data_IF_600075421886
#
_entry.id   IF_600075421886
#
_cell.length_a   1.000
_cell.length_b   1.000
_cell.length_c   1.000
_cell.angle_alpha   90.00
_cell.angle_beta   90.00
_cell.angle_gamma   90.00
#
_symmetry.space_group_name_H-M   'P 1'
#
loop_
_entity.id
_entity.type
_entity.pdbx_description
1 polymer ?
#
# COMPACT_ATOMS: atom_id res chain seq x y z
N UNK A 1 8.72 -10.21 16.64
CA UNK A 1 8.06 -10.14 15.41
C UNK A 1 6.81 -9.03 15.01
N UNK A 2 6.61 -8.30 14.55
CA UNK A 2 5.48 -7.47 13.96
C UNK A 2 4.33 -8.62 13.91
N UNK A 3 3.09 -8.16 14.01
CA UNK A 3 2.02 -8.52 14.10
C UNK A 3 0.42 -7.93 13.79
N UNK A 4 0.12 -7.86 12.51
CA UNK A 4 -0.98 -7.28 12.37
C UNK A 4 -2.33 -7.64 13.09
N UNK A 5 -2.99 -7.41 14.23
CA UNK A 5 -3.77 -7.81 15.17
C UNK A 5 -5.31 -7.25 14.77
N UNK A 6 -5.29 -5.73 13.77
CA UNK A 6 -6.88 -5.47 13.96
C UNK A 6 -6.70 -5.10 12.38
N UNK A 7 -8.19 -5.79 11.54
CA UNK A 7 -8.40 -5.57 10.22
C UNK A 7 -9.84 -4.89 10.24
N UNK A 8 -10.13 -4.18 9.08
CA UNK A 8 -11.65 -3.80 8.81
C UNK A 8 -11.89 -4.22 7.32
N UNK A 9 -12.76 -4.99 7.20
CA UNK A 9 -12.84 -5.52 6.27
C UNK A 9 -14.36 -4.66 5.93
N UNK A 10 -14.39 -5.23 4.10
CA UNK A 10 -15.49 -4.62 3.44
C UNK A 10 -16.73 -5.83 3.79
N UNK A 11 -17.81 -5.35 3.35
CA UNK A 11 -19.09 -5.75 3.18
C UNK A 11 -18.92 -7.49 3.98
N UNK A 12 -19.50 -8.46 4.60
CA UNK A 12 -19.66 -9.50 4.61
C UNK A 12 -18.17 -10.18 4.98
N UNK A 13 -17.34 -9.80 5.87
CA UNK A 13 -16.36 -9.86 5.94
C UNK A 13 -15.15 -10.12 4.72
N UNK A 14 -14.97 -9.33 3.92
CA UNK A 14 -14.46 -9.63 2.51
C UNK A 14 -14.52 -10.24 1.80
N UNK A 15 -15.62 -11.04 1.49
CA UNK A 15 -15.88 -12.24 0.85
C UNK A 15 -17.67 -12.09 0.11
N UNK A 16 -18.03 -10.84 -0.10
CA UNK A 16 -19.05 -10.50 -0.99
C UNK A 16 -18.67 -10.82 -2.63
N UNK A 17 -17.54 -10.55 -2.98
CA UNK A 17 -17.01 -10.70 -4.33
C UNK A 17 -16.02 -12.02 -4.23
N UNK A 18 -15.64 -13.08 -4.31
CA UNK A 18 -14.59 -14.08 -4.11
C UNK A 18 -13.76 -14.16 -5.25
N UNK A 19 -14.57 -13.86 -6.14
CA UNK A 19 -13.83 -14.41 -7.70
C UNK A 19 -13.09 -13.03 -8.01
N UNK A 20 -13.68 -12.05 -7.31
CA UNK A 20 -12.61 -10.45 -7.80
C UNK A 20 -11.56 -10.55 -6.86
N UNK A 21 -10.04 -9.40 -7.60
CA UNK A 21 -9.12 -9.58 -6.86
C UNK A 21 -9.34 -8.53 -5.15
N UNK A 22 -8.88 -9.59 -3.86
CA UNK A 22 -9.30 -8.92 -2.80
C UNK A 22 -7.81 -7.40 -2.73
N UNK A 23 -8.41 -6.56 -2.30
CA UNK A 23 -7.67 -5.01 -1.97
C UNK A 23 -7.25 -5.31 -0.46
N UNK A 24 -5.60 -5.52 -0.54
CA UNK A 24 -4.89 -5.22 1.08
C UNK A 24 -4.62 -3.58 0.96
N UNK A 25 -5.45 -3.05 1.95
CA UNK A 25 -5.45 -1.69 2.38
C UNK A 25 -4.47 -1.02 3.44
N UNK A 26 -3.18 -0.33 3.09
CA UNK A 26 -1.98 0.02 3.85
C UNK A 26 -1.91 1.41 4.19
N UNK A 27 -2.64 1.84 5.73
CA UNK A 27 -2.54 3.39 5.75
C UNK A 27 -1.43 3.88 5.90
N UNK A 28 -0.85 5.23 5.97
CA UNK A 28 0.31 6.10 6.32
C UNK A 28 0.51 6.05 7.74
N UNK A 29 1.39 6.88 8.09
CA UNK A 29 2.16 7.16 9.51
C UNK A 29 0.84 7.92 10.30
N UNK A 30 0.83 7.80 11.36
CA UNK A 30 0.01 8.32 11.85
C UNK A 30 -1.94 7.94 11.93
N UNK A 31 -1.96 7.42 10.91
CA UNK A 31 -3.36 7.18 10.55
C UNK A 31 -3.64 5.78 11.45
N UNK A 32 -4.92 5.13 10.45
CA UNK A 32 -5.11 3.49 10.81
C UNK A 32 -5.84 2.87 9.58
N UNK A 33 -6.90 2.00 9.63
CA UNK A 33 -7.54 0.57 8.98
C UNK A 33 -8.96 1.36 8.16
N UNK A 34 -9.05 2.54 9.12
CA UNK A 34 -10.36 3.02 8.53
C UNK A 34 -10.23 3.94 7.22
N UNK A 35 -8.75 4.96 7.43
CA UNK A 35 -8.34 5.51 6.12
C UNK A 35 -8.41 5.01 5.01
N UNK A 36 -7.94 3.96 4.53
CA UNK A 36 -7.96 3.46 3.13
C UNK A 36 -8.83 2.43 3.01
N UNK A 37 -10.06 2.10 3.97
CA UNK A 37 -11.32 1.74 3.89
C UNK A 37 -12.40 2.77 3.23
N UNK A 38 -11.90 3.83 3.94
CA UNK A 38 -12.95 4.99 2.89
C UNK A 38 -12.93 5.44 1.55
N UNK A 39 -11.56 4.93 1.46
CA UNK A 39 -10.48 5.42 0.28
C UNK A 39 -11.46 4.41 -1.04
N UNK A 40 -11.75 3.24 -0.53
CA UNK A 40 -11.98 2.24 -1.40
C UNK A 40 -13.42 2.58 -2.26
N UNK A 41 -14.31 3.20 -1.44
CA UNK A 41 -15.58 3.86 -2.20
C UNK A 41 -15.42 4.38 -3.26
N UNK A 42 -14.30 5.16 -3.61
CA UNK A 42 -14.32 5.87 -4.64
C UNK A 42 -12.83 5.06 -5.59
N UNK A 43 -12.18 4.49 -5.02
CA UNK A 43 -11.14 3.52 -5.78
C UNK A 43 -12.01 1.77 -6.51
N UNK A 44 -12.57 1.13 -6.21
CA UNK A 44 -13.30 -0.23 -6.03
C UNK A 44 -14.62 -0.19 -5.48
N UNK A 45 -15.47 0.49 -5.25
CA UNK A 45 -16.98 -0.14 -4.62
C UNK A 45 -17.47 -1.35 -4.97
N UNK A 46 -17.18 -2.48 -5.73
CA UNK A 46 -17.61 -3.49 -5.98
C UNK A 46 -16.57 -4.73 -5.58
N UNK A 47 -15.37 -4.47 -5.35
CA UNK A 47 -14.26 -5.05 -4.97
C UNK A 47 -14.32 -5.46 -3.11
N UNK A 48 -14.28 -7.10 -3.04
CA UNK A 48 -13.28 -6.70 -1.19
C UNK A 48 -12.54 -6.29 -0.73
N UNK A 49 -12.25 -5.54 0.07
CA UNK A 49 -10.64 -5.28 0.88
C UNK A 49 -10.68 -5.88 2.51
N UNK A 50 -10.05 -5.89 3.26
CA UNK A 50 -9.31 -5.87 4.53
C UNK A 50 -8.20 -5.12 4.38
N UNK A 51 -8.64 -3.91 5.16
CA UNK A 51 -7.62 -2.70 5.37
C UNK A 51 -7.15 -2.96 6.91
N UNK A 52 -5.68 -3.03 6.83
CA UNK A 52 -4.77 -3.41 7.58
C UNK A 52 -4.84 -2.22 9.01
N UNK A 53 -4.57 -2.36 10.08
CA UNK A 53 -4.13 -1.66 11.05
C UNK A 53 -2.70 -2.07 10.97
N UNK A 54 -1.92 -0.90 10.93
CA UNK A 54 -0.36 -0.84 11.38
C UNK A 54 0.16 -1.95 13.00
N UNK A 55 0.83 -1.91 13.10
CA UNK A 55 1.19 -2.71 14.73
C UNK A 55 1.49 -2.05 15.72
N UNK A 56 2.45 -1.38 15.21
CA UNK A 56 2.88 0.27 16.09
C UNK A 56 2.12 1.12 16.38
N UNK A 57 1.74 1.35 18.06
CA UNK A 57 1.22 2.26 18.42
C UNK A 57 1.65 3.50 18.79
N UNK A 58 0.76 4.69 17.60
CA UNK A 58 1.23 6.26 18.04
C UNK A 58 0.32 6.75 19.25
N UNK A 59 -0.96 6.48 19.40
CA UNK A 59 -1.91 7.01 20.10
C UNK A 59 -3.04 6.21 20.21
N UNK A 60 -3.16 5.46 21.74
CA UNK A 60 -4.76 4.25 21.40
C UNK A 60 -5.54 4.94 21.17
N UNK A 61 -6.59 4.16 20.25
CA UNK A 61 -8.29 4.16 20.11
C UNK A 61 -8.73 4.65 21.39
N UNK A 62 -10.02 5.50 21.11
CA UNK A 62 -10.49 6.69 22.34
C UNK A 62 -9.83 7.11 23.53
N UNK A 63 -8.43 7.36 22.94
CA UNK A 63 -7.50 8.35 24.13
C UNK A 63 -7.49 9.78 24.27
N UNK A 64 -8.34 10.27 23.06
CA UNK A 64 -8.67 11.77 22.32
C UNK A 64 -9.06 12.54 23.83
N UNK A 65 -9.13 13.56 24.05
CA UNK A 65 -9.46 14.42 24.81
C UNK A 65 -10.89 14.31 25.06
N UNK A 66 -12.02 13.57 24.46
CA UNK A 66 -13.37 12.95 25.05
C UNK A 66 -13.67 11.57 24.57
N UNK A 67 -12.52 10.91 24.62
CA UNK A 67 -13.02 9.28 24.45
C UNK A 67 -13.05 9.05 23.03
N UNK A 68 -13.05 10.32 21.95
CA UNK A 68 -13.02 10.01 20.68
C UNK A 68 -12.01 9.90 19.89
N UNK A 69 -11.81 9.08 18.76
CA UNK A 69 -10.62 8.77 17.69
C UNK A 69 -10.40 7.39 17.75
N UNK A 70 -10.12 7.02 16.23
CA UNK A 70 -9.49 5.48 15.98
C UNK A 70 -8.62 5.12 16.49
N UNK A 71 -7.70 6.27 16.85
CA UNK A 71 -6.07 5.94 17.03
C UNK A 71 -5.33 6.41 16.09
N UNK A 72 -3.76 5.97 16.25
CA UNK A 72 -2.56 6.78 15.04
C UNK A 72 -1.54 5.46 15.64
N UNK A 73 -1.75 4.84 14.37
CA UNK A 73 -0.63 3.96 14.16
C UNK A 73 0.57 4.08 13.10
N UNK A 74 1.55 3.24 13.43
CA UNK A 74 2.61 2.99 12.45
C UNK A 74 3.33 1.78 11.71
N UNK A 75 3.83 1.77 10.96
CA UNK A 75 4.24 0.75 10.06
C UNK A 75 5.83 0.76 10.68
N UNK A 76 6.33 1.87 11.09
CA UNK A 76 7.65 1.95 10.88
C UNK A 76 7.86 2.51 12.20
N UNK A 77 9.11 2.49 12.95
CA UNK A 77 9.62 2.89 13.86
C UNK A 77 9.52 4.45 14.35
N UNK A 78 10.15 5.36 13.26
CA UNK A 78 9.96 6.69 12.85
C UNK A 78 9.17 6.91 11.83
N UNK A 79 9.26 8.32 11.52
CA UNK A 79 7.85 8.85 10.86
C UNK A 79 8.44 8.85 9.00
N UNK A 80 9.23 8.93 9.19
CA UNK A 80 10.62 8.27 7.94
C UNK A 80 11.63 8.13 8.24
N UNK A 81 12.19 6.99 8.56
CA UNK A 81 13.43 6.31 8.85
C UNK A 81 14.19 6.25 7.34
N UNK A 82 15.20 6.60 7.49
CA UNK A 82 16.25 6.25 6.46
C UNK A 82 17.35 5.13 6.23
N UNK A 83 17.84 5.07 5.10
CA UNK A 83 19.25 3.94 4.88
C UNK A 83 18.68 2.72 5.32
N UNK A 84 19.61 1.89 6.66
CA UNK A 84 19.59 0.48 6.81
C UNK A 84 17.86 0.52 7.63
N UNK A 85 17.98 1.41 8.63
CA UNK A 85 16.76 1.59 9.66
C UNK A 85 15.43 1.43 8.60
N UNK A 86 15.39 2.22 7.26
CA UNK A 86 14.43 2.07 6.91
C UNK A 86 14.34 0.49 6.14
N UNK A 87 14.99 0.12 5.56
CA UNK A 87 15.08 -1.37 5.26
C UNK A 87 15.04 -2.07 6.01
N UNK A 88 15.32 -2.18 7.18
CA UNK A 88 14.99 -3.45 8.45
C UNK A 88 13.20 -3.60 8.61
N UNK A 89 12.71 -2.10 8.90
CA UNK A 89 11.59 -1.51 8.91
C UNK A 89 10.64 -2.14 8.06
N UNK A 90 10.85 -1.72 6.63
CA UNK A 90 10.05 -2.02 5.78
C UNK A 90 10.04 -3.45 5.76
N UNK A 91 11.13 -3.97 5.66
CA UNK A 91 11.21 -6.02 5.62
C UNK A 91 10.24 -6.46 6.25
N UNK A 92 10.35 -5.95 7.77
CA UNK A 92 9.15 -6.67 9.08
C UNK A 92 8.05 -6.14 9.38
N UNK A 93 7.94 -5.03 8.70
CA UNK A 93 6.29 -4.90 8.51
C UNK A 93 5.68 -5.69 7.14
N UNK A 94 6.45 -5.78 5.72
CA UNK A 94 6.20 -6.49 5.10
C UNK A 94 5.97 -8.07 5.01
N UNK A 95 6.87 -8.36 6.32
CA UNK A 95 7.03 -10.12 6.88
C UNK A 95 5.31 -10.22 7.54
N UNK A 96 5.39 -8.81 8.16
CA UNK A 96 3.78 -9.41 8.78
C UNK A 96 2.43 -9.16 8.36
N UNK A 97 2.57 -8.18 7.11
CA UNK A 97 1.59 -7.98 6.39
C UNK A 97 1.59 -9.78 5.20
N UNK A 98 2.17 -9.88 4.88
CA UNK A 98 2.58 -11.22 4.21
C UNK A 98 2.31 -12.51 4.86
N UNK A 99 2.13 -12.29 6.20
CA UNK A 99 2.05 -13.55 7.22
C UNK A 99 0.83 -13.30 7.23
N UNK A 100 0.51 -12.11 7.63
CA UNK A 100 -1.18 -12.20 7.61
C UNK A 100 -1.87 -12.59 6.33
N UNK A 101 -1.60 -12.22 5.25
CA UNK A 101 -2.21 -12.35 4.11
C UNK A 101 -1.82 -14.35 3.71
N UNK A 102 -1.18 -14.84 3.62
CA UNK A 102 -1.01 -16.06 4.48
C UNK A 102 -1.93 -16.57 5.08
N UNK A 103 -2.12 -16.30 6.20
CA UNK A 103 -2.86 -16.96 7.09
C UNK A 103 -4.75 -16.76 7.09
N UNK A 104 -5.07 -15.44 6.43
CA UNK A 104 -6.46 -15.05 5.81
C UNK A 104 -6.62 -14.79 4.92
N UNK A 105 -5.95 -14.89 3.84
CA UNK A 105 -6.48 -15.15 2.15
C UNK A 105 -6.60 -16.13 1.70
N UNK A 106 -7.02 -16.87 0.92
CA UNK A 106 -6.71 -18.12 0.24
C UNK A 106 -6.16 -18.24 -0.69
N UNK A 107 -5.43 -18.98 -0.97
CA UNK A 107 -3.81 -18.94 -1.98
C UNK A 107 -3.97 -18.48 -3.32
N UNK A 108 -5.71 -18.91 -3.65
CA UNK A 108 -5.96 -19.00 -5.50
C UNK A 108 -6.72 -17.59 -5.21
N UNK A 109 -7.16 -17.35 -4.16
CA UNK A 109 -7.72 -15.22 -4.52
C UNK A 109 -6.21 -14.45 -4.94
N UNK A 110 -6.69 -14.25 -5.67
CA UNK A 110 -5.79 -12.56 -6.25
C UNK A 110 -5.91 -11.33 -5.31
N UNK A 111 -4.48 -10.94 -4.87
CA UNK A 111 -4.30 -9.72 -3.96
C UNK A 111 -3.53 -8.64 -4.53
N UNK A 112 -4.67 -7.91 -4.20
CA UNK A 112 -3.82 -6.24 -4.83
C UNK A 112 -3.49 -5.33 -3.72
N UNK A 113 -2.03 -4.96 -3.16
CA UNK A 113 -1.51 -3.96 -2.21
C UNK A 113 -2.33 -2.61 -2.78
N UNK A 114 -2.62 -2.00 -2.10
CA UNK A 114 -2.85 -0.73 -1.94
C UNK A 114 -2.78 0.15 -0.82
N UNK A 115 -1.84 1.43 -1.31
CA UNK A 115 -0.92 1.85 -0.10
C UNK A 115 -0.76 3.22 -0.45
N UNK A 116 -1.17 4.25 1.31
CA UNK A 116 -0.60 5.74 0.83
C UNK A 116 0.63 5.45 1.89
N UNK A 117 1.69 6.99 1.44
CA UNK A 117 2.62 6.84 2.40
C UNK A 117 3.66 5.87 2.90
N UNK A 118 3.86 6.05 3.81
CA UNK A 118 4.28 4.24 4.56
C UNK A 118 3.52 3.29 3.49
N UNK A 119 2.46 3.32 3.99
CA UNK A 119 1.42 2.20 3.22
C UNK A 119 1.65 1.98 1.83
N UNK A 120 2.06 2.78 1.14
CA UNK A 120 2.69 3.09 -0.25
C UNK A 120 4.10 2.40 -0.82
N UNK A 121 4.91 3.03 0.11
CA UNK A 121 6.29 2.14 0.41
C UNK A 121 6.09 0.18 0.62
N UNK A 122 5.01 -0.10 1.10
CA UNK A 122 4.93 -1.35 1.97
C UNK A 122 4.45 -2.29 0.25
N UNK A 123 3.39 -0.98 0.36
CA UNK A 123 2.65 -2.00 -1.45
C UNK A 123 3.89 -2.41 -2.53
N UNK A 124 5.01 -1.70 -2.38
CA UNK A 124 5.75 -1.88 -3.45
C UNK A 124 6.97 -3.18 -2.86
N UNK A 125 7.28 -3.03 -1.50
CA UNK A 125 7.83 -3.67 -0.94
C UNK A 125 7.75 -5.32 -0.78
N UNK A 126 6.37 -5.59 -0.40
CA UNK A 126 5.78 -6.55 -1.01
C UNK A 126 5.69 -7.41 -2.10
N UNK A 127 6.06 -6.54 -2.88
CA UNK A 127 6.41 -6.99 -4.27
C UNK A 127 8.22 -7.74 -4.63
N UNK A 128 8.54 -6.80 -3.37
CA UNK A 128 9.99 -6.89 -3.26
C UNK A 128 10.77 -8.30 -2.55
N UNK A 129 9.68 -8.74 -1.65
CA UNK A 129 9.80 -10.03 -0.72
C UNK A 129 9.30 -10.78 -1.16
N UNK A 130 7.59 -10.96 -1.76
CA UNK A 130 7.05 -12.30 -2.17
C UNK A 130 5.86 -11.90 -3.42
N UNK A 131 6.62 -11.56 -4.77
CA UNK A 131 5.83 -11.06 -5.70
C UNK A 131 5.04 -11.80 -6.21
N UNK A 132 5.21 -13.32 -6.45
CA UNK A 132 4.33 -14.00 -6.53
C UNK A 132 2.90 -14.10 -6.26
N UNK A 133 2.78 -13.69 -5.14
CA UNK A 133 1.50 -13.51 -4.18
C UNK A 133 0.53 -12.41 -4.37
N UNK A 134 0.81 -11.23 -5.43
CA UNK A 134 0.61 -10.23 -5.60
C UNK A 134 0.37 -10.26 -6.98
N UNK A 135 -1.09 -9.53 -7.65
CA UNK A 135 -1.10 -9.94 -8.72
C UNK A 135 -1.11 -8.25 -9.88
N UNK A 136 -0.80 -7.47 -8.87
CA UNK A 136 -0.56 -5.92 -9.03
C UNK A 136 -0.50 -5.24 -7.52
N UNK A 137 -0.42 -3.76 -7.88
CA UNK A 137 0.09 -3.01 -6.58
C UNK A 137 -0.08 -1.71 -6.81
N UNK A 138 -0.43 -0.67 -6.01
CA UNK A 138 -1.28 0.37 -6.28
C UNK A 138 -0.65 1.14 -4.92
N UNK A 139 0.95 1.72 -5.25
CA UNK A 139 1.64 2.92 -4.83
C UNK A 139 0.88 4.61 -4.85
N UNK A 140 0.73 4.87 -3.53
CA UNK A 140 -0.07 6.61 -3.74
C UNK A 140 1.16 7.40 -2.84
N UNK A 141 1.97 8.35 -3.21
CA UNK A 141 2.79 9.23 -2.51
C UNK A 141 3.64 8.35 -1.66
N UNK A 142 3.81 6.72 -2.37
CA UNK A 142 4.60 6.12 -1.51
C UNK A 142 6.48 6.56 -2.21
N UNK A 143 6.92 6.11 -1.11
CA UNK A 143 8.79 5.93 -1.56
C UNK A 143 9.57 4.62 -1.34
N UNK A 144 10.74 4.33 -1.63
CA UNK A 144 11.42 3.05 -2.28
C UNK A 144 12.04 3.25 -0.47
N UNK A 145 12.61 1.91 -0.23
CA UNK A 145 13.14 1.51 0.75
C UNK A 145 14.65 0.93 -0.16
N UNK A 146 15.93 1.10 0.63
CA UNK A 146 17.17 1.45 -0.28
C UNK A 146 17.26 0.15 -0.95
N UNK A 147 17.05 -0.97 0.02
CA UNK A 147 17.61 -2.02 -0.15
C UNK A 147 19.30 -2.41 0.07
N UNK A 148 20.08 -2.11 0.80
CA UNK A 148 21.46 -1.70 1.21
C UNK A 148 21.40 -2.85 2.50
N UNK A 149 20.69 -3.26 3.11
CA UNK A 149 20.92 -4.54 4.42
C UNK A 149 20.10 -5.71 3.85
N UNK A 150 21.30 -6.91 3.59
CA UNK A 150 21.39 -7.81 3.13
C UNK A 150 19.96 -8.50 3.36
N UNK A 151 18.98 -9.49 3.03
CA UNK A 151 18.10 -10.25 2.35
C UNK A 151 16.77 -9.63 2.91
N UNK A 152 16.88 -7.51 2.67
CA UNK A 152 15.81 -7.12 3.37
C UNK A 152 14.75 -7.15 1.72
N UNK A 153 15.11 -7.47 0.58
CA UNK A 153 14.23 -7.21 -0.36
C UNK A 153 14.93 -8.09 -1.07
N UNK A 154 14.33 -9.81 -1.07
CA UNK A 154 15.36 -10.69 -1.27
C UNK A 154 14.93 -10.75 -2.94
N UNK A 155 14.02 -10.42 -3.25
CA UNK A 155 13.38 -10.65 -4.49
C UNK A 155 13.75 -10.10 -5.76
N UNK A 156 14.24 -8.82 -5.18
CA UNK A 156 14.57 -7.34 -6.31
C UNK A 156 15.17 -8.18 -7.52
N UNK A 157 16.55 -9.09 -7.42
CA UNK A 157 16.74 -10.08 -8.81
C UNK A 157 16.36 -10.20 -9.90
N UNK A 158 14.57 -10.89 -9.49
CA UNK A 158 13.74 -11.52 -10.40
C UNK A 158 12.19 -10.72 -9.98
N UNK A 159 12.07 -9.69 -9.97
CA UNK A 159 10.59 -9.18 -10.09
C UNK A 159 10.22 -8.33 -10.72
N UNK A 160 11.59 -7.94 -11.89
CA UNK A 160 11.19 -7.83 -13.66
C UNK A 160 10.76 -8.77 -14.60
N UNK A 161 10.62 -10.51 -14.22
CA UNK A 161 10.84 -11.56 -15.16
C UNK A 161 9.39 -11.39 -14.72
N UNK A 162 8.30 -11.48 -13.65
CA UNK A 162 7.32 -11.22 -13.60
C UNK A 162 6.51 -10.10 -14.14
N UNK A 163 6.96 -9.18 -14.69
CA UNK A 163 5.69 -8.09 -15.21
C UNK A 163 4.67 -7.57 -14.99
N UNK A 164 4.86 -7.40 -13.38
CA UNK A 164 3.66 -7.39 -12.42
C UNK A 164 2.97 -5.98 -12.33
N UNK A 165 1.69 -5.40 -12.63
CA UNK A 165 1.41 -4.13 -13.04
C UNK A 165 1.22 -3.37 -12.00
N UNK A 166 1.90 -2.39 -12.08
CA UNK A 166 2.08 -1.15 -10.66
C UNK A 166 1.16 0.36 -11.36
N UNK A 167 0.36 0.80 -10.49
CA UNK A 167 0.17 1.92 -10.59
C UNK A 167 0.89 2.69 -9.70
N UNK A 168 1.60 3.66 -9.72
CA UNK A 168 2.34 5.10 -9.04
C UNK A 168 2.20 6.13 -9.05
N UNK A 169 1.24 6.90 -8.30
CA UNK A 169 0.71 8.48 -8.14
C UNK A 169 1.69 9.18 -6.80
N UNK A 170 1.82 10.46 -7.47
CA UNK A 170 2.12 11.48 -6.33
C UNK A 170 1.77 12.73 -6.88
N UNK A 171 1.58 14.11 -5.87
CA UNK A 171 1.96 15.18 -5.59
C UNK A 171 3.09 15.67 -6.08
N UNK A 172 3.11 16.56 -7.52
CA UNK A 172 4.28 17.07 -7.49
C UNK A 172 4.76 18.86 -6.50
N UNK A 173 4.00 19.08 -5.71
CA UNK A 173 3.76 19.62 -4.73
C UNK A 173 4.11 19.03 -3.39
N UNK A 174 4.14 18.01 -3.01
CA UNK A 174 4.76 16.76 -2.31
C UNK A 174 5.38 17.40 -1.46
N UNK A 175 5.28 17.83 -0.21
CA UNK A 175 6.39 18.07 1.04
C UNK A 175 6.41 17.71 2.21
N UNK A 176 6.33 16.26 2.06
CA UNK A 176 6.65 15.51 3.09
C UNK A 176 7.86 14.30 2.50
N UNK A 177 7.12 14.17 1.40
CA UNK A 177 8.48 13.18 0.64
C UNK A 177 9.20 13.81 -0.22
N UNK A 178 10.60 14.36 0.02
CA UNK A 178 11.30 14.84 -1.03
C UNK A 178 11.43 14.45 -2.73
N UNK A 179 11.39 15.16 -3.77
CA UNK A 179 10.99 14.70 -4.84
C UNK A 179 11.90 14.11 -5.50
N UNK A 180 13.21 14.23 -5.35
CA UNK A 180 14.36 12.68 -5.70
C UNK A 180 14.13 11.51 -5.20
N UNK A 181 13.44 11.63 -4.21
CA UNK A 181 12.90 10.34 -3.65
C UNK A 181 11.91 9.51 -4.02
N UNK A 182 10.34 10.45 -4.59
CA UNK A 182 9.66 10.17 -5.60
C UNK A 182 10.04 9.38 -7.35
N UNK A 183 10.97 10.52 -7.53
CA UNK A 183 11.47 10.72 -9.06
C UNK A 183 12.52 8.91 -8.85
N UNK A 184 13.21 8.20 -8.23
CA UNK A 184 13.65 7.33 -7.97
C UNK A 184 12.69 6.18 -7.84
N UNK A 185 12.09 6.33 -7.04
CA UNK A 185 10.85 5.27 -7.00
C UNK A 185 10.42 4.85 -8.04
N UNK A 186 10.12 5.76 -9.12
CA UNK A 186 9.38 5.76 -10.14
C UNK A 186 10.33 5.00 -11.16
N UNK A 187 11.13 5.62 -11.34
CA UNK A 187 12.57 4.85 -12.10
C UNK A 187 12.70 3.41 -11.37
N UNK A 188 12.69 3.08 -10.09
CA UNK A 188 13.26 1.09 -9.99
C UNK A 188 12.35 0.72 -9.86
N UNK A 189 10.70 1.51 -10.16
CA UNK A 189 9.15 1.10 -10.38
C UNK A 189 9.23 0.68 -12.51
N UNK A 190 10.14 1.50 -12.80
CA UNK A 190 10.08 1.73 -14.41
C UNK A 190 10.69 0.14 -15.08
N UNK A 191 11.66 0.13 -14.18
CA UNK A 191 13.07 -1.21 -14.77
C UNK A 191 12.01 -2.41 -14.02
N UNK A 192 11.66 -2.55 -13.14
CA UNK A 192 11.35 -3.76 -12.35
C UNK A 192 9.59 -4.44 -12.70
N UNK A 193 8.96 -3.46 -13.17
CA UNK A 193 7.74 -3.34 -13.08
C UNK A 193 6.70 -2.91 -14.45
N UNK A 194 5.66 -3.76 -14.53
CA UNK A 194 4.96 -3.26 -16.07
C UNK A 194 4.13 -1.24 -15.22
N UNK A 195 4.89 -0.40 -15.27
CA UNK A 195 4.46 0.95 -14.47
C UNK A 195 3.93 1.47 -15.67
N UNK A 196 2.76 2.28 -14.47
CA UNK A 196 2.17 3.31 -14.87
C UNK A 196 1.96 4.34 -13.58
N UNK A 197 3.03 5.13 -14.79
CA UNK A 197 3.11 6.76 -13.11
C UNK A 197 2.45 7.52 -13.74
N UNK A 198 1.82 8.24 -12.52
CA UNK A 198 1.16 9.32 -12.82
C UNK A 198 1.53 10.23 -11.63
N UNK A 199 1.76 11.88 -11.90
CA UNK A 199 1.77 13.27 -11.24
C UNK A 199 0.81 14.17 -11.62
N UNK A 200 0.66 15.05 -10.23
CA UNK A 200 -0.52 15.51 -10.22
C UNK A 200 0.00 16.99 -9.38
N UNK A 201 0.04 18.17 -10.87
CA UNK A 201 0.56 19.24 -10.11
C UNK A 201 -0.61 20.07 -9.02
N UNK A 202 -0.11 20.84 -8.31
CA UNK A 202 -0.85 21.49 -7.04
C UNK A 202 -0.89 20.69 -6.33
N UNK A 203 -0.94 19.25 -5.96
CA UNK A 203 -1.01 18.33 -5.21
C UNK A 203 -0.01 17.64 -4.19
N UNK A 204 -0.18 18.26 -2.72
CA UNK A 204 1.01 18.20 -1.98
C UNK A 204 0.69 16.38 -1.65
N UNK A 205 1.40 15.79 -0.27
CA UNK A 205 1.45 14.89 -0.12
C UNK A 205 -0.26 14.57 0.54
N UNK A 206 -0.82 13.74 -0.37
CA UNK A 206 -2.41 13.87 -0.72
C UNK A 206 -2.95 12.98 -2.13
N UNK A 207 -4.07 12.43 -1.75
CA UNK A 207 -4.43 11.85 -3.11
C UNK A 207 -5.48 13.07 -3.85
N UNK A 208 -5.61 13.51 -5.18
CA UNK A 208 -6.44 13.74 -5.94
C UNK A 208 -7.67 13.68 -6.59
N UNK A 209 -8.62 14.25 -6.91
CA UNK A 209 -9.48 13.53 -7.60
C UNK A 209 -9.56 12.90 -8.68
N UNK A 210 -8.63 13.40 -9.70
CA UNK A 210 -8.06 13.03 -11.18
C UNK A 210 -7.54 11.56 -10.64
N UNK A 211 -6.04 11.44 -9.79
CA UNK A 211 -5.89 10.37 -9.27
C UNK A 211 -6.49 9.52 -9.28
N UNK A 212 -8.05 9.50 -8.47
CA UNK A 212 -9.02 8.43 -8.31
C UNK A 212 -9.66 8.11 -9.41
N UNK A 213 -9.42 8.84 -10.27
CA UNK A 213 -10.60 8.91 -11.90
C UNK A 213 -8.98 7.96 -12.57
N UNK A 214 -7.49 8.68 -12.94
CA UNK A 214 -6.52 7.51 -13.58
C UNK A 214 -6.81 6.37 -12.57
N UNK A 215 -6.62 6.50 -11.64
CA UNK A 215 -6.78 4.59 -10.84
C UNK A 215 -7.68 3.74 -11.29
N UNK A 216 -9.20 4.48 -10.98
CA UNK A 216 -10.12 3.46 -12.04
C UNK A 216 -10.00 3.22 -13.43
N UNK A 217 -9.77 4.23 -13.87
CA UNK A 217 -9.38 3.91 -15.33
C UNK A 217 -8.44 2.95 -15.41
N UNK A 218 -7.17 2.58 -14.78
CA UNK A 218 -6.20 1.55 -14.48
C UNK A 218 -6.51 0.27 -14.52
N UNK A 219 -7.52 -0.09 -13.31
CA UNK A 219 -8.24 -0.93 -12.70
C UNK A 219 -8.92 -1.27 -13.35
N UNK A 220 -10.03 -1.12 -13.91
CA UNK A 220 -10.72 -1.40 -15.60
C UNK A 220 -9.98 -1.61 -16.71
N UNK A 221 -8.69 -1.12 -17.03
CA UNK A 221 -7.98 -1.42 -18.11
C UNK A 221 -7.61 -2.56 -17.53
N UNK A 222 -6.93 -2.80 -16.43
CA UNK A 222 -6.16 -4.31 -16.05
C UNK A 222 -7.11 -5.41 -15.35
N UNK A 223 -8.24 -5.37 -15.72
CA UNK A 223 -9.29 -6.52 -15.51
C UNK A 223 -9.88 -6.60 -13.63
N UNK A 224 -8.99 -5.51 -12.79
CA UNK A 224 -8.46 -5.31 -11.55
C UNK A 224 -10.29 -5.38 -10.60
N UNK A 225 -10.97 -4.26 -11.15
CA UNK A 225 -11.80 -4.06 -10.86
C UNK A 225 -13.19 -3.10 -11.82
N UNK A 226 -14.11 -3.27 -12.06
CA UNK A 226 -15.24 -3.04 -12.97
C UNK A 226 -15.21 -1.37 -12.58
N UNK A 227 -15.27 -1.03 -14.39
CA UNK A 227 -14.86 0.40 -14.17
C UNK A 227 -16.80 1.00 -14.04
N UNK A 228 -17.22 2.00 -12.86
CA UNK A 228 -17.97 2.53 -12.43
C UNK A 228 -18.77 3.23 -14.16
N UNK A 229 -19.35 2.82 -14.20
CA UNK A 229 -20.84 3.10 -15.33
C UNK A 229 -21.54 4.46 -14.88
#
# INVERSE_FOLDING_TARGET
PLQVTHVQYSRGGGNVAPRRPLFLCLHGWGSNEADLADMMRYVAPYNDFASLRAPLVLQEAGSGEFGFGQGAYSWFHDCVPSGEDLDRDAYAAAQAIDDWVARNVPEDRAVVPIGFSQGGLLAIHLLRVHPERYTASISLSGFLAPGIVAGSAPADSHVAELNIPVFYGYGKNDTVIPMPELFATAAWLDEHTFLTSKSYRGVDHAVSLNEFSDLRDWLAAHDIAPGIL
#
